data_IF_871132761385
#
_entry.id   IF_871132761385
#
_cell.length_a   1.000
_cell.length_b   1.000
_cell.length_c   1.000
_cell.angle_alpha   90.00
_cell.angle_beta   90.00
_cell.angle_gamma   90.00
#
_symmetry.space_group_name_H-M   'P 1'
#
loop_
_entity.id
_entity.type
_entity.pdbx_description
1 polymer ?
#
# COMPACT_ATOMS: atom_id res chain seq x y z
N UNK A 1 16.06 19.32 -5.15
CA UNK A 1 16.20 17.65 -5.62
C UNK A 1 14.12 17.77 -5.86
N UNK A 2 14.17 16.76 -6.97
CA UNK A 2 12.71 16.85 -7.27
C UNK A 2 12.08 16.22 -6.66
N UNK A 3 10.65 16.03 -6.73
CA UNK A 3 9.43 15.15 -6.24
C UNK A 3 10.08 14.29 -6.74
N UNK A 4 10.17 13.45 -7.86
CA UNK A 4 10.48 12.22 -8.37
C UNK A 4 11.27 11.49 -7.45
N UNK A 5 12.72 12.28 -7.35
CA UNK A 5 13.98 11.91 -6.84
C UNK A 5 13.75 11.46 -5.12
N UNK A 6 12.99 12.22 -4.75
CA UNK A 6 12.95 12.64 -3.25
C UNK A 6 11.96 11.16 -3.28
N UNK A 7 10.86 10.57 -4.18
CA UNK A 7 10.02 9.20 -4.22
C UNK A 7 11.06 8.25 -3.88
N UNK A 8 12.03 8.27 -5.19
CA UNK A 8 12.90 7.10 -5.16
C UNK A 8 14.09 7.30 -4.05
N UNK A 9 14.07 7.99 -3.57
CA UNK A 9 15.33 7.99 -2.75
C UNK A 9 14.77 7.66 -1.20
N UNK A 10 13.62 7.51 -0.93
CA UNK A 10 12.65 7.10 0.07
C UNK A 10 12.46 5.50 -0.72
N UNK A 11 12.09 5.19 -1.74
CA UNK A 11 11.56 3.99 -2.01
C UNK A 11 12.67 3.09 -2.20
N UNK A 12 14.07 4.06 -2.33
CA UNK A 12 15.08 2.32 -2.43
C UNK A 12 16.21 2.18 -1.21
N UNK A 13 15.50 3.52 0.26
CA UNK A 13 15.57 3.58 1.47
C UNK A 13 14.56 2.37 2.32
N UNK A 14 14.06 2.61 1.79
CA UNK A 14 12.68 1.18 2.43
C UNK A 14 12.34 -0.21 1.89
N UNK A 15 13.13 -0.12 0.32
CA UNK A 15 13.44 -1.30 0.23
C UNK A 15 15.02 -2.11 0.64
N UNK A 16 15.90 -1.17 0.80
CA UNK A 16 17.36 -1.84 1.13
C UNK A 16 16.75 -2.44 2.59
N UNK A 17 16.19 -1.61 3.92
CA UNK A 17 15.93 -1.50 4.93
C UNK A 17 14.65 -3.04 5.38
N UNK A 18 13.77 -2.95 4.58
CA UNK A 18 13.32 -4.16 4.19
C UNK A 18 14.21 -5.27 4.21
N UNK A 19 14.81 -5.55 2.75
CA UNK A 19 15.74 -6.36 2.29
C UNK A 19 17.10 -7.00 3.58
N UNK A 20 17.33 -6.11 3.83
CA UNK A 20 18.47 -5.98 5.02
C UNK A 20 18.15 -5.93 6.62
N UNK A 21 16.24 -6.28 6.71
CA UNK A 21 15.84 -6.99 8.30
C UNK A 21 16.29 -6.20 9.29
N UNK A 22 16.57 -4.83 8.75
CA UNK A 22 16.22 -3.79 9.93
C UNK A 22 15.03 -2.98 10.80
N UNK A 23 15.68 -2.44 11.96
CA UNK A 23 14.26 -2.21 12.60
C UNK A 23 13.18 -1.11 11.37
N UNK A 24 12.59 -1.22 11.47
CA UNK A 24 11.43 -0.81 10.30
C UNK A 24 11.00 1.08 11.13
N UNK A 25 10.67 0.82 12.28
CA UNK A 25 10.10 1.73 13.15
C UNK A 25 10.31 3.20 12.95
N UNK A 26 11.44 3.89 13.16
CA UNK A 26 11.91 4.99 12.51
C UNK A 26 12.22 5.33 11.27
N UNK A 27 11.87 4.38 10.08
CA UNK A 27 12.15 4.82 9.18
C UNK A 27 10.89 5.19 8.59
N UNK A 28 9.98 4.43 8.97
CA UNK A 28 8.35 4.47 8.88
C UNK A 28 7.59 5.65 9.51
N UNK A 29 8.40 5.47 10.15
CA UNK A 29 7.85 7.27 11.00
C UNK A 29 8.50 8.20 10.30
N UNK A 30 9.90 8.17 9.91
CA UNK A 30 10.16 9.32 9.39
C UNK A 30 9.68 9.15 7.73
N UNK A 31 9.49 8.33 6.95
CA UNK A 31 8.59 8.28 5.50
C UNK A 31 7.21 9.09 5.82
N UNK A 32 6.18 8.55 6.84
CA UNK A 32 5.11 8.77 7.18
C UNK A 32 4.99 10.63 7.08
N UNK A 33 5.79 11.09 8.14
CA UNK A 33 6.39 12.86 8.36
C UNK A 33 6.50 13.25 6.80
N UNK A 34 7.28 12.37 5.83
CA UNK A 34 7.63 12.97 4.60
C UNK A 34 6.36 12.90 3.69
N UNK A 35 5.63 11.88 3.91
CA UNK A 35 4.19 11.51 2.92
C UNK A 35 3.34 12.96 3.29
N UNK A 36 3.15 12.98 4.89
CA UNK A 36 2.26 14.09 5.00
C UNK A 36 2.67 15.36 4.57
N UNK A 37 4.16 15.94 4.20
CA UNK A 37 4.46 17.11 3.85
C UNK A 37 3.95 17.07 2.39
N UNK A 38 4.04 16.02 1.87
CA UNK A 38 4.12 16.05 0.58
C UNK A 38 2.70 15.97 -0.11
N UNK A 39 1.71 15.68 0.69
CA UNK A 39 0.13 16.06 0.48
C UNK A 39 -0.21 17.38 0.43
N UNK A 40 0.43 17.43 1.99
CA UNK A 40 0.33 19.49 2.29
C UNK A 40 0.96 20.29 0.85
N UNK A 41 2.22 19.96 0.84
CA UNK A 41 2.99 21.16 -0.20
C UNK A 41 2.09 20.93 -1.94
N UNK A 42 1.19 19.74 -1.72
CA UNK A 42 0.58 19.72 -3.49
C UNK A 42 -0.59 20.46 -3.21
N UNK A 43 -1.43 20.48 -1.50
CA UNK A 43 -2.71 20.48 -1.74
C UNK A 43 -3.34 19.04 -1.56
N UNK A 44 -2.84 17.79 -1.55
CA UNK A 44 -3.73 16.55 -2.04
C UNK A 44 -2.50 15.81 -2.46
N UNK A 45 -3.09 14.55 -2.45
CA UNK A 45 -2.39 13.41 -2.66
C UNK A 45 -1.75 13.33 -4.45
N UNK A 46 -0.16 12.93 -4.39
CA UNK A 46 0.10 13.15 -5.91
C UNK A 46 -0.59 11.82 -7.19
N UNK A 47 -0.50 12.89 -8.31
CA UNK A 47 -1.31 12.19 -9.23
C UNK A 47 -0.41 12.24 -10.40
N UNK A 48 -0.55 11.72 -11.74
CA UNK A 48 0.32 11.96 -12.91
C UNK A 48 0.52 13.41 -13.47
N UNK A 49 -0.14 14.33 -12.60
CA UNK A 49 0.57 15.82 -12.82
C UNK A 49 2.00 16.33 -12.21
N UNK A 50 2.04 15.00 -11.25
CA UNK A 50 3.27 15.55 -10.13
C UNK A 50 4.45 13.93 -10.87
N UNK A 51 4.04 12.68 -10.89
CA UNK A 51 4.77 11.87 -10.89
C UNK A 51 4.16 10.93 -11.85
N UNK A 52 4.97 10.17 -12.79
CA UNK A 52 4.64 9.42 -13.59
C UNK A 52 4.05 7.91 -13.17
N UNK A 53 3.83 6.83 -13.85
CA UNK A 53 3.22 5.89 -13.42
C UNK A 53 4.50 5.18 -12.33
N UNK A 54 5.79 5.10 -13.07
CA UNK A 54 6.42 4.54 -11.61
C UNK A 54 6.70 5.34 -10.52
N UNK A 55 6.93 6.15 -10.52
CA UNK A 55 6.87 7.08 -9.32
C UNK A 55 5.35 7.09 -8.53
N UNK A 56 4.16 7.11 -8.82
CA UNK A 56 3.04 6.73 -8.18
C UNK A 56 3.08 5.40 -7.37
N UNK A 57 3.69 4.20 -7.91
CA UNK A 57 3.92 2.84 -7.66
C UNK A 57 4.77 2.59 -6.60
N UNK A 58 5.93 3.63 -6.86
CA UNK A 58 6.49 4.07 -5.36
C UNK A 58 6.03 4.28 -4.32
N UNK A 59 5.32 5.49 -4.54
CA UNK A 59 4.51 6.55 -3.40
C UNK A 59 3.81 5.75 -2.65
N UNK A 60 2.57 4.74 -3.32
CA UNK A 60 1.80 3.75 -2.99
C UNK A 60 2.29 2.81 -2.02
N UNK A 61 3.30 2.08 -2.30
CA UNK A 61 4.13 1.13 -1.76
C UNK A 61 4.47 1.92 -0.38
N UNK A 62 5.06 3.41 -0.33
CA UNK A 62 5.53 4.00 0.80
C UNK A 62 4.03 4.22 1.45
N UNK A 63 3.23 3.92 1.11
CA UNK A 63 2.05 4.50 1.65
C UNK A 63 1.35 3.22 2.52
N UNK A 64 1.78 2.06 1.62
CA UNK A 64 1.16 0.56 2.47
C UNK A 64 1.98 0.11 3.05
N UNK A 65 3.30 0.38 3.23
CA UNK A 65 4.12 0.37 4.13
C UNK A 65 3.84 1.29 5.90
N UNK A 66 3.01 2.38 5.59
CA UNK A 66 2.47 3.03 6.77
C UNK A 66 1.60 2.50 7.75
N UNK A 67 1.70 1.32 8.24
CA UNK A 67 0.85 0.07 9.08
C UNK A 67 0.71 0.59 10.14
N UNK A 68 1.16 1.36 11.12
CA UNK A 68 0.71 2.02 11.87
C UNK A 68 0.30 3.20 12.15
N UNK A 69 -0.15 3.61 11.39
CA UNK A 69 -0.97 4.84 10.49
C UNK A 69 -2.39 4.73 9.49
N UNK A 70 -3.07 3.91 10.13
CA UNK A 70 -4.60 3.45 9.15
C UNK A 70 -5.37 4.78 8.73
N UNK A 71 -5.36 5.91 9.76
CA UNK A 71 -5.75 6.72 8.78
C UNK A 71 -5.42 7.53 7.69
N UNK A 72 -3.80 7.26 7.86
CA UNK A 72 -3.20 7.86 6.49
C UNK A 72 -3.50 7.17 5.48
N UNK A 73 -3.70 5.59 5.82
CA UNK A 73 -4.01 4.74 4.43
C UNK A 73 -5.42 4.75 4.11
N UNK A 74 -6.04 4.88 5.41
CA UNK A 74 -7.44 5.56 4.74
C UNK A 74 -7.96 7.02 4.10
N UNK A 75 -7.38 7.62 4.40
CA UNK A 75 -7.56 9.06 3.43
C UNK A 75 -7.05 8.76 2.22
N UNK A 76 -6.03 7.91 1.56
CA UNK A 76 -5.32 7.67 0.21
C UNK A 76 -6.01 6.63 -0.44
N UNK A 77 -6.60 6.15 0.34
CA UNK A 77 -7.19 4.51 -0.37
C UNK A 77 -8.46 5.14 -1.42
N UNK A 78 -9.13 6.18 -1.02
CA UNK A 78 -9.93 6.88 -2.11
C UNK A 78 -9.59 6.87 -3.41
N UNK A 79 -8.07 8.41 -3.64
CA UNK A 79 -7.56 8.35 -4.29
C UNK A 79 -6.44 7.33 -4.92
N UNK A 80 -5.83 6.29 -4.65
CA UNK A 80 -5.28 4.92 -4.78
C UNK A 80 -6.33 4.60 -5.65
N UNK A 81 -7.53 4.52 -5.26
CA UNK A 81 -8.73 3.53 -6.27
C UNK A 81 -8.95 4.10 -7.52
N UNK A 82 -8.79 5.69 -7.90
CA UNK A 82 -8.58 6.71 -8.84
C UNK A 82 -7.50 6.10 -9.94
N UNK A 83 -6.27 5.97 -9.09
CA UNK A 83 -4.85 5.14 -10.12
C UNK A 83 -5.08 4.45 -10.19
N UNK A 84 -5.79 3.49 -9.72
CA UNK A 84 -5.65 1.66 -10.21
C UNK A 84 -7.13 1.62 -11.30
N UNK A 85 -7.92 2.46 -10.99
CA UNK A 85 -9.09 2.43 -12.32
C UNK A 85 -8.50 3.11 -13.84
N UNK A 86 -7.18 4.05 -13.61
CA UNK A 86 -6.89 4.56 -14.62
C UNK A 86 -5.32 3.70 -14.96
N UNK A 87 -4.89 2.46 -14.37
CA UNK A 87 -3.99 1.47 -14.79
C UNK A 87 -2.83 2.78 -14.65
N UNK A 88 -2.48 3.55 -13.60
CA UNK A 88 -1.70 3.84 -13.00
C UNK A 88 -0.49 3.36 -12.62
N UNK A 89 -1.50 2.58 -11.16
CA UNK A 89 -0.84 1.71 -9.94
C UNK A 89 -1.28 0.15 -10.01
N UNK A 90 -0.91 -0.80 -9.86
CA UNK A 90 -2.13 -2.09 -9.75
C UNK A 90 -2.71 -2.02 -8.48
N UNK A 91 -3.86 -2.08 -8.94
CA UNK A 91 -4.81 -3.23 -7.68
C UNK A 91 -4.50 -3.49 -6.67
N UNK A 92 -3.42 -4.48 -6.69
CA UNK A 92 -2.72 -4.92 -5.45
C UNK A 92 -2.16 -3.94 -4.32
N UNK A 93 -2.05 -2.60 -4.13
CA UNK A 93 -1.87 -2.36 -3.07
C UNK A 93 -2.95 -1.67 -2.63
N UNK A 94 -3.88 -1.10 -3.78
CA UNK A 94 -5.45 -1.19 -2.27
C UNK A 94 -6.27 -1.94 -2.27
N UNK A 95 -5.88 -3.51 -2.52
CA UNK A 95 -5.97 -4.70 -1.28
C UNK A 95 -5.58 -4.89 -0.53
N UNK A 96 -4.05 -4.55 -0.47
CA UNK A 96 -3.47 -4.72 1.15
C UNK A 96 -3.55 -3.37 1.73
N UNK A 97 -4.00 -2.26 1.17
CA UNK A 97 -4.51 -0.64 2.40
C UNK A 97 -6.06 -1.10 2.54
N UNK A 98 -7.19 -1.81 1.86
CA UNK A 98 -8.06 -2.14 2.38
C UNK A 98 -8.28 -3.23 3.22
N UNK A 99 -7.46 -3.91 3.30
CA UNK A 99 -7.33 -4.96 4.82
C UNK A 99 -6.94 -4.18 6.04
N UNK A 100 -5.71 -3.60 5.91
CA UNK A 100 -5.18 -3.29 7.04
C UNK A 100 -6.26 -2.48 7.67
N UNK A 101 -6.70 -1.78 6.64
CA UNK A 101 -7.81 -0.71 7.01
C UNK A 101 -9.32 -1.94 8.18
N UNK A 102 -9.39 -2.43 7.09
CA UNK A 102 -10.74 -3.45 7.91
C UNK A 102 -10.10 -4.19 9.15
N UNK A 103 -8.51 -4.61 9.03
CA UNK A 103 -8.39 -5.21 10.69
C UNK A 103 -8.20 -4.17 11.45
N UNK A 104 -7.77 -2.86 11.10
CA UNK A 104 -7.85 -1.93 12.30
C UNK A 104 -8.89 -1.29 13.00
N UNK A 105 -10.33 -1.88 11.66
CA UNK A 105 -11.98 -1.87 12.68
C UNK A 105 -12.35 -3.12 13.06
N UNK A 106 -11.61 -4.09 13.30
CA UNK A 106 -11.68 -5.68 13.49
C UNK A 106 -12.80 -6.13 12.31
N UNK A 107 -12.67 -6.07 11.55
CA UNK A 107 -13.15 -6.67 10.32
C UNK A 107 -12.55 -7.55 9.54
N UNK A 108 -13.30 -9.08 9.05
CA UNK A 108 -12.96 -9.65 8.28
C UNK A 108 -12.04 -8.95 6.79
N UNK A 109 -10.83 -8.99 6.68
CA UNK A 109 -10.39 -8.86 5.69
C UNK A 109 -11.23 -9.65 4.00
N UNK A 110 -10.96 -8.84 2.99
CA UNK A 110 -11.63 -9.05 1.76
C UNK A 110 -11.06 -9.82 0.93
N UNK A 111 -9.94 -9.69 0.80
CA UNK A 111 -8.81 -9.97 0.25
C UNK A 111 -7.32 -11.06 0.67
N UNK A 112 -7.74 -11.15 1.88
CA UNK A 112 -6.97 -12.06 2.27
C UNK A 112 -5.14 -11.63 1.87
N UNK A 113 -5.15 -10.29 1.90
CA UNK A 113 -3.25 -10.33 2.20
C UNK A 113 -2.59 -9.84 3.19
N UNK A 114 -3.38 -9.42 4.44
CA UNK A 114 -2.32 -10.26 5.58
C UNK A 114 -2.31 -11.28 6.16
N UNK A 115 -1.25 -11.72 6.90
CA UNK A 115 -1.50 -12.85 7.02
C UNK A 115 -1.08 -13.54 8.82
N UNK A 116 -2.16 -12.70 9.28
CA UNK A 116 -2.45 -12.92 10.52
C UNK A 116 -3.64 -13.70 10.83
N UNK A 117 -4.00 -13.68 12.15
CA UNK A 117 -5.46 -14.66 12.54
C UNK A 117 -6.48 -14.03 11.70
N UNK A 118 -6.21 -13.02 11.48
CA UNK A 118 -8.09 -12.22 10.96
C UNK A 118 -8.47 -12.87 9.99
N UNK A 119 -10.17 -12.91 9.98
CA UNK A 119 -10.85 -13.77 8.97
C UNK A 119 -11.06 -13.27 7.71
N UNK A 120 -10.99 -13.97 6.92
CA UNK A 120 -11.23 -13.15 5.32
C UNK A 120 -12.88 -13.94 5.14
N UNK A 121 -13.32 -12.69 4.73
CA UNK A 121 -14.99 -12.38 4.25
C UNK A 121 -15.13 -13.25 3.11
N UNK A 122 -16.06 -14.25 3.31
CA UNK A 122 -16.93 -15.27 1.91
C UNK A 122 -15.37 -15.67 1.26
N UNK A 123 -14.60 -16.77 2.06
CA UNK A 123 -13.86 -17.56 2.02
C UNK A 123 -13.83 -18.55 0.52
N UNK A 124 -14.37 -18.71 0.32
CA UNK A 124 -15.68 -19.87 -0.49
C UNK A 124 -15.35 -18.90 -1.98
N UNK A 125 -15.53 -17.39 -1.63
CA UNK A 125 -15.46 -16.66 -3.15
C UNK A 125 -14.38 -15.37 -3.41
N UNK A 126 -13.07 -16.23 -2.62
CA UNK A 126 -11.97 -15.03 -2.35
C UNK A 126 -11.16 -15.19 -3.30
N UNK A 127 -10.59 -15.88 -3.89
CA UNK A 127 -10.31 -15.60 -5.34
C UNK A 127 -10.61 -14.93 -6.55
N UNK A 128 -12.20 -15.12 -6.58
CA UNK A 128 -12.75 -14.44 -7.48
C UNK A 128 -12.57 -12.79 -7.57
N UNK A 129 -12.42 -12.54 -6.12
CA UNK A 129 -11.95 -11.23 -5.89
C UNK A 129 -10.38 -10.73 -6.41
N UNK A 130 -10.04 -11.82 -5.71
CA UNK A 130 -8.48 -11.79 -6.02
C UNK A 130 -7.76 -11.70 -7.17
N UNK A 131 -8.55 -12.55 -8.50
CA UNK A 131 -8.18 -12.50 -9.65
C UNK A 131 -8.45 -11.13 -10.35
N UNK A 132 -9.49 -10.92 -10.11
CA UNK A 132 -10.22 -9.08 -10.66
C UNK A 132 -8.94 -7.90 -10.11
N UNK A 133 -8.13 -8.49 -9.06
CA UNK A 133 -7.29 -6.99 -9.00
C UNK A 133 -5.64 -7.59 -9.27
N UNK A 134 -5.42 -8.80 -10.01
CA UNK A 134 -4.34 -9.19 -10.50
C UNK A 134 -3.50 -9.76 -9.07
N UNK A 135 -3.96 -10.59 -8.29
CA UNK A 135 -3.52 -11.24 -7.02
C UNK A 135 -3.66 -13.17 -7.47
N UNK A 136 -2.43 -13.50 -7.06
CA UNK A 136 -2.44 -15.05 -7.12
C UNK A 136 -4.06 -15.46 -6.02
N UNK A 137 -4.13 -16.76 -6.08
CA UNK A 137 -4.88 -17.48 -4.90
C UNK A 137 -4.74 -17.69 -3.88
N UNK A 138 -5.53 -17.40 -3.17
CA UNK A 138 -5.21 -16.95 -1.44
C UNK A 138 -4.66 -18.00 -0.65
N UNK A 139 -4.44 -19.28 -2.04
CA UNK A 139 -3.38 -20.70 -1.08
C UNK A 139 -2.31 -20.40 -1.92
N UNK A 140 -1.89 -20.34 -2.57
CA UNK A 140 -0.63 -19.70 -2.78
C UNK A 140 0.19 -18.82 -2.74
N UNK A 141 -0.52 -17.61 -1.90
CA UNK A 141 -0.50 -16.65 -1.71
C UNK A 141 0.64 -17.11 -0.12
N UNK A 142 -0.60 -17.67 0.76
CA UNK A 142 -0.11 -18.33 1.98
C UNK A 142 0.92 -19.40 1.96
N UNK A 143 1.29 -20.03 0.99
CA UNK A 143 2.37 -21.29 0.45
C UNK A 143 3.68 -20.26 0.19
N UNK A 144 3.32 -19.47 -0.05
CA UNK A 144 4.59 -18.45 -0.77
C UNK A 144 4.85 -17.73 0.47
N UNK A 145 4.73 -17.40 1.89
CA UNK A 145 5.09 -16.13 2.82
C UNK A 145 4.87 -16.75 3.98
N UNK A 146 4.68 -18.26 4.23
CA UNK A 146 4.70 -18.81 5.85
C UNK A 146 5.89 -20.03 5.62
#
# INVERSE_FOLDING_TARGET
MSLVDQISAMYDADQFARLAGKDLGPLDETHGLRIRAIKQDLGGWPDDRHLDAEGLRKFALLVVHQTLQPEMQKDFAPHLKGLCKRQLVPWQYYAVIKDKIRIAAHRPQIYGTQLNDSPVQRLETVDKRRTLFGLQTLEAYRARNL
#
